data_IF_304924082873
#
_entry.id   IF_304924082873
#
_cell.length_a   1.000
_cell.length_b   1.000
_cell.length_c   1.000
_cell.angle_alpha   90.00
_cell.angle_beta   90.00
_cell.angle_gamma   90.00
#
_symmetry.space_group_name_H-M   'P 1'
#
loop_
_entity.id
_entity.type
_entity.pdbx_description
1 polymer ?
#
# COMPACT_ATOMS: atom_id res chain seq x y z
N UNK A 1 12.37 -2.81 15.79
CA UNK A 1 12.50 -2.93 14.53
C UNK A 1 13.25 -1.84 13.76
N UNK A 2 13.71 -0.88 14.16
CA UNK A 2 14.80 -0.40 14.21
C UNK A 2 15.81 -1.43 13.10
N UNK A 3 16.61 -1.84 13.96
CA UNK A 3 17.57 -3.34 13.87
C UNK A 3 17.69 -3.97 12.25
N UNK A 4 16.18 -4.23 12.26
CA UNK A 4 15.54 -5.19 11.12
C UNK A 4 15.76 -3.93 9.93
N UNK A 5 15.35 -2.76 10.08
CA UNK A 5 15.45 -1.82 9.06
C UNK A 5 16.47 -1.56 8.28
N UNK A 6 17.69 -1.65 9.41
CA UNK A 6 19.34 -1.65 9.13
C UNK A 6 19.71 -2.52 8.58
N UNK A 7 19.14 -3.74 8.60
CA UNK A 7 19.61 -5.45 8.14
C UNK A 7 18.84 -5.06 6.69
N UNK A 8 17.71 -4.44 6.68
CA UNK A 8 17.13 -4.18 5.36
C UNK A 8 17.56 -3.54 4.10
N UNK A 9 18.12 -2.20 4.76
CA UNK A 9 18.97 -1.66 4.13
C UNK A 9 20.01 -1.61 3.22
N UNK A 10 20.75 -2.92 4.27
CA UNK A 10 21.99 -3.09 4.13
C UNK A 10 22.10 -4.04 2.95
N UNK A 11 21.25 -5.08 3.14
CA UNK A 11 20.59 -6.19 1.91
C UNK A 11 19.82 -5.41 0.31
N UNK A 12 19.98 -4.46 0.80
CA UNK A 12 18.81 -3.50 -0.33
C UNK A 12 17.21 -3.84 -0.53
N UNK A 13 17.17 -4.63 0.84
CA UNK A 13 15.23 -4.94 0.73
C UNK A 13 14.41 -3.93 1.01
N UNK A 14 13.26 -4.35 0.46
CA UNK A 14 12.01 -3.66 0.46
C UNK A 14 11.33 -3.36 1.73
N UNK A 15 11.09 -2.57 2.75
CA UNK A 15 10.01 -2.90 4.32
C UNK A 15 8.45 -2.82 3.50
N UNK A 16 7.82 -3.51 4.38
CA UNK A 16 6.56 -3.68 4.29
C UNK A 16 6.03 -3.54 5.36
N UNK A 17 4.94 -2.27 5.73
CA UNK A 17 4.22 -2.58 6.97
C UNK A 17 3.32 -2.44 6.78
N UNK A 18 2.24 -3.69 7.57
CA UNK A 18 1.19 -3.76 7.69
C UNK A 18 0.73 -3.78 9.07
N UNK A 19 -0.27 -2.73 9.38
CA UNK A 19 -1.12 -2.11 10.80
C UNK A 19 -2.04 -1.59 10.89
N UNK A 20 -2.74 -1.27 11.85
CA UNK A 20 -4.22 -1.13 11.95
C UNK A 20 -5.02 -2.01 12.30
N UNK A 21 -5.06 -3.29 12.70
CA UNK A 21 -5.75 -4.04 13.35
C UNK A 21 -5.73 -4.53 14.99
N UNK A 22 -6.87 -4.33 15.58
CA UNK A 22 -7.18 -5.59 16.52
C UNK A 22 -7.08 -6.90 16.52
N UNK A 23 -6.54 -7.56 17.05
CA UNK A 23 -6.65 -8.86 17.41
C UNK A 23 -6.77 -9.53 18.18
N UNK A 24 -7.79 -10.87 17.51
CA UNK A 24 -8.48 -11.89 18.41
C UNK A 24 -9.39 -10.82 19.45
N UNK A 25 -10.44 -10.01 19.16
CA UNK A 25 -10.88 -9.47 19.91
C UNK A 25 -11.89 -10.43 20.86
N UNK A 26 -12.22 -11.64 20.45
CA UNK A 26 -13.18 -12.65 21.36
C UNK A 26 -12.54 -13.36 21.93
N UNK A 27 -11.70 -13.17 23.38
CA UNK A 27 -11.71 -14.09 24.04
C UNK A 27 -12.14 -15.46 24.39
N UNK A 28 -13.64 -15.33 24.29
CA UNK A 28 -14.22 -16.80 24.26
C UNK A 28 -13.91 -17.41 23.04
N UNK A 29 -13.54 -17.09 22.14
CA UNK A 29 -13.23 -18.11 21.27
C UNK A 29 -11.86 -18.01 20.70
N UNK A 30 -10.62 -17.48 21.12
CA UNK A 30 -9.41 -17.48 21.09
C UNK A 30 -8.91 -18.73 22.01
N UNK A 31 -10.04 -18.25 23.43
CA UNK A 31 -9.60 -19.74 24.29
C UNK A 31 -10.25 -21.21 23.87
N UNK A 32 -11.16 -21.20 22.95
CA UNK A 32 -11.70 -22.13 21.87
C UNK A 32 -11.42 -22.65 20.85
N UNK A 33 -10.93 -21.68 20.09
CA UNK A 33 -10.08 -21.82 18.78
C UNK A 33 -8.59 -21.94 18.66
N UNK A 34 -7.70 -21.09 19.50
CA UNK A 34 -6.75 -20.24 18.94
C UNK A 34 -6.50 -19.14 18.47
N UNK A 35 -5.40 -18.71 18.07
CA UNK A 35 -5.32 -17.24 17.38
C UNK A 35 -5.37 -17.14 16.09
N UNK A 36 -5.61 -16.17 15.31
CA UNK A 36 -5.83 -15.99 13.42
C UNK A 36 -6.75 -17.14 13.06
N UNK A 37 -8.02 -16.99 14.26
CA UNK A 37 -9.18 -17.41 13.20
C UNK A 37 -10.60 -17.02 13.11
N UNK A 38 -10.39 -15.28 12.87
CA UNK A 38 -11.15 -14.81 12.03
C UNK A 38 -11.64 -14.04 13.11
N UNK A 39 -11.68 -13.58 14.28
CA UNK A 39 -11.64 -12.84 15.21
C UNK A 39 -11.19 -11.19 15.61
N UNK A 40 -10.72 -10.50 14.36
CA UNK A 40 -9.80 -9.58 13.99
C UNK A 40 -11.28 -8.31 13.65
N UNK A 41 -10.76 -6.93 13.50
CA UNK A 41 -11.14 -5.88 13.42
C UNK A 41 -10.36 -4.86 12.77
N UNK A 42 -11.23 -3.94 12.36
CA UNK A 42 -10.39 -3.06 12.04
C UNK A 42 -9.68 -2.16 13.28
N UNK A 43 -9.00 -1.39 13.43
CA UNK A 43 -8.20 -0.76 15.00
C UNK A 43 -8.13 0.66 14.50
N UNK A 44 -8.55 1.83 15.26
CA UNK A 44 -7.93 3.01 15.64
C UNK A 44 -6.84 3.47 16.43
N UNK A 45 -6.05 3.94 15.98
CA UNK A 45 -4.59 3.80 16.67
C UNK A 45 -3.83 4.94 15.98
N UNK A 46 -3.16 6.00 17.39
CA UNK A 46 -2.52 7.09 16.60
C UNK A 46 -1.10 6.57 16.27
N UNK A 47 -0.60 6.73 15.24
CA UNK A 47 0.57 6.25 14.99
C UNK A 47 1.31 7.07 13.86
N UNK A 48 0.73 7.90 13.22
CA UNK A 48 1.49 9.02 12.19
C UNK A 48 2.78 9.36 12.82
N UNK A 49 2.69 10.25 14.46
CA UNK A 49 3.77 10.55 15.05
C UNK A 49 4.66 9.24 15.44
N UNK A 50 4.30 7.59 15.62
CA UNK A 50 5.44 7.10 15.66
C UNK A 50 5.99 6.75 14.46
N UNK A 51 5.41 6.52 13.38
CA UNK A 51 5.89 6.19 12.14
C UNK A 51 6.41 7.39 11.54
N UNK A 52 6.58 8.53 11.90
CA UNK A 52 7.72 9.63 10.89
C UNK A 52 8.54 10.43 12.15
N UNK A 53 8.52 9.53 13.44
CA UNK A 53 10.02 9.73 14.07
C UNK A 53 10.81 8.47 13.75
N UNK A 54 10.45 7.36 13.29
CA UNK A 54 10.79 5.90 12.85
C UNK A 54 11.31 6.25 11.53
N UNK A 55 10.75 6.76 10.28
CA UNK A 55 11.34 7.05 9.03
C UNK A 55 12.33 8.10 9.17
N UNK A 56 11.73 9.49 9.78
CA UNK A 56 12.97 9.96 10.41
C UNK A 56 14.28 10.21 10.87
N UNK A 57 13.78 9.31 11.64
CA UNK A 57 15.58 8.01 12.14
C UNK A 57 16.44 7.13 11.27
N UNK A 58 15.46 6.46 10.68
CA UNK A 58 16.39 5.90 9.54
C UNK A 58 16.83 6.53 8.35
N UNK A 59 16.18 8.00 7.94
CA UNK A 59 16.17 9.05 7.04
C UNK A 59 17.74 9.88 7.26
N UNK A 60 17.74 10.40 8.47
CA UNK A 60 19.11 10.62 9.09
C UNK A 60 20.11 10.22 9.30
N UNK A 61 20.35 8.65 8.93
CA UNK A 61 21.57 7.39 9.11
C UNK A 61 21.67 6.84 7.59
N UNK A 62 20.89 7.91 6.86
CA UNK A 62 21.21 7.51 5.80
C UNK A 62 20.66 5.67 5.32
N UNK A 63 19.86 5.46 6.11
CA UNK A 63 19.01 4.16 6.23
C UNK A 63 18.20 3.67 5.89
N UNK A 64 16.97 4.89 5.33
CA UNK A 64 15.77 4.64 4.85
C UNK A 64 15.81 3.86 3.56
N UNK A 65 15.62 2.76 3.79
CA UNK A 65 15.59 1.76 2.33
C UNK A 65 13.87 2.20 1.52
N UNK A 66 13.59 1.46 0.66
CA UNK A 66 12.46 1.35 -0.15
C UNK A 66 11.52 1.15 1.07
N UNK A 67 10.09 1.40 1.21
CA UNK A 67 9.72 1.12 2.15
C UNK A 67 7.55 1.31 1.46
N UNK A 68 7.12 0.38 2.13
CA UNK A 68 5.65 0.70 1.76
C UNK A 68 4.63 0.27 2.84
N UNK A 69 4.36 1.26 2.66
CA UNK A 69 2.86 1.48 4.46
C UNK A 69 1.39 1.19 3.91
N UNK A 70 0.95 -0.34 4.41
CA UNK A 70 -0.19 -0.87 4.93
C UNK A 70 -1.21 -0.24 5.66
N UNK A 71 -2.14 0.87 5.54
CA UNK A 71 -3.15 1.04 6.71
C UNK A 71 -4.29 -0.04 6.67
N UNK A 72 -4.48 -0.93 7.85
CA UNK A 72 -6.17 -1.54 7.95
C UNK A 72 -6.93 -0.34 8.03
N UNK A 73 -6.88 0.80 8.83
CA UNK A 73 -8.54 1.70 8.78
C UNK A 73 -7.83 2.85 7.66
N UNK A 74 -9.39 3.05 7.01
CA UNK A 74 -9.09 3.83 6.11
C UNK A 74 -9.41 5.07 6.22
N UNK A 75 -9.60 5.78 7.61
CA UNK A 75 -9.45 6.99 7.91
C UNK A 75 -8.14 7.56 8.07
N UNK A 76 -7.03 6.77 8.19
CA UNK A 76 -5.85 6.80 8.02
C UNK A 76 -5.06 7.23 6.46
N UNK A 77 -5.97 6.84 5.14
CA UNK A 77 -5.13 6.91 3.97
C UNK A 77 -4.81 8.15 3.60
N UNK A 78 -5.45 9.53 4.17
CA UNK A 78 -4.71 10.75 3.83
C UNK A 78 -3.63 10.85 4.72
N UNK A 79 -3.60 10.24 5.74
CA UNK A 79 -2.38 10.78 7.03
C UNK A 79 -1.04 9.95 6.14
N UNK A 80 -0.98 8.53 5.70
CA UNK A 80 0.13 8.03 5.25
C UNK A 80 0.19 8.49 3.72
N UNK A 81 -0.53 9.20 3.07
CA UNK A 81 -0.28 9.56 1.77
C UNK A 81 0.32 10.71 1.62
N UNK A 82 -0.12 11.43 2.81
CA UNK A 82 1.36 12.64 2.82
C UNK A 82 2.19 12.51 3.52
N UNK A 83 2.65 11.61 4.75
CA UNK A 83 3.47 10.90 5.00
C UNK A 83 4.75 10.61 4.05
N UNK A 84 4.23 10.26 2.83
CA UNK A 84 5.07 9.75 1.78
C UNK A 84 5.84 10.90 1.13
N UNK A 85 5.37 11.97 0.81
CA UNK A 85 6.18 12.87 0.20
C UNK A 85 7.40 13.78 1.45
N UNK A 86 7.41 13.32 2.75
CA UNK A 86 8.31 13.83 3.55
C UNK A 86 9.49 12.70 3.05
N UNK A 87 9.59 11.37 2.53
CA UNK A 87 10.45 10.81 2.99
C UNK A 87 11.07 10.39 1.12
N UNK A 88 10.47 11.52 0.14
CA UNK A 88 11.03 10.50 -1.12
C UNK A 88 12.85 11.56 -1.68
N UNK A 89 13.44 11.19 -1.93
CA UNK A 89 15.11 11.42 -2.13
C UNK A 89 15.37 11.51 -3.78
N UNK A 90 14.78 10.69 -4.40
CA UNK A 90 15.09 10.77 -5.48
C UNK A 90 16.01 9.70 -6.36
N UNK A 91 15.83 8.98 -5.25
CA UNK A 91 17.30 8.10 -5.37
C UNK A 91 16.33 6.48 -6.10
N UNK A 92 15.11 6.69 -5.86
CA UNK A 92 13.86 5.42 -6.37
C UNK A 92 12.86 6.47 -6.67
N UNK A 93 11.99 5.95 -7.85
CA UNK A 93 10.56 6.29 -8.49
C UNK A 93 9.56 5.84 -7.43
N UNK A 94 9.62 7.07 -6.19
CA UNK A 94 8.23 6.33 -5.09
C UNK A 94 9.35 5.36 -4.34
N UNK A 95 10.00 5.67 -3.84
CA UNK A 95 10.80 5.36 -2.71
C UNK A 95 10.14 4.98 -1.55
N UNK A 96 8.85 5.62 -0.95
CA UNK A 96 8.16 5.46 -0.05
C UNK A 96 6.64 5.50 -0.80
N UNK A 97 6.27 4.07 -0.70
CA UNK A 97 5.33 3.83 -1.31
C UNK A 97 3.69 3.43 0.06
N UNK A 98 2.65 4.06 -0.29
CA UNK A 98 1.40 3.66 -0.05
C UNK A 98 0.80 2.32 -0.60
N UNK A 99 0.53 1.57 0.26
CA UNK A 99 0.37 -0.13 -0.34
C UNK A 99 -1.35 -0.04 -0.08
N UNK A 100 -1.27 -1.15 -1.17
CA UNK A 100 -2.63 -1.65 -1.54
C UNK A 100 -3.98 -1.06 -0.56
N UNK A 101 -5.41 -1.33 -0.68
CA UNK A 101 -6.08 -1.44 0.26
C UNK A 101 -6.40 -2.98 0.48
N UNK A 102 -6.01 -3.72 1.69
CA UNK A 102 -5.94 -5.14 1.81
C UNK A 102 -6.78 -5.37 2.84
N UNK A 103 -7.04 -7.07 3.02
CA UNK A 103 -8.15 -7.65 4.32
C UNK A 103 -9.06 -6.81 3.85
N UNK A 104 -9.54 -6.23 4.95
CA UNK A 104 -11.04 -5.55 4.92
C UNK A 104 -11.25 -4.35 3.93
N UNK A 105 -10.27 -3.99 3.45
CA UNK A 105 -9.96 -2.97 2.64
C UNK A 105 -10.12 -3.77 1.18
N UNK A 106 -9.84 -5.31 1.22
CA UNK A 106 -9.36 -5.52 -0.12
C UNK A 106 -10.12 -5.78 -1.30
N UNK A 107 -11.49 -4.12 -1.31
CA UNK A 107 -12.58 -4.36 -2.45
C UNK A 107 -13.27 -3.14 -2.87
N UNK A 108 -13.88 -3.48 -3.59
CA UNK A 108 -14.31 -1.83 -4.47
C UNK A 108 -13.95 -0.23 -3.72
N UNK A 109 -14.87 -0.46 -2.63
CA UNK A 109 -14.88 1.09 -2.03
C UNK A 109 -13.31 1.27 -1.50
N UNK A 110 -12.79 0.15 -0.57
CA UNK A 110 -11.43 0.06 0.09
C UNK A 110 -10.36 0.37 -0.88
N UNK A 111 -10.09 -0.37 -1.79
CA UNK A 111 -9.46 0.31 -3.23
C UNK A 111 -9.51 1.46 -3.74
N UNK A 112 -10.82 1.75 -4.03
CA UNK A 112 -10.70 3.11 -4.82
C UNK A 112 -10.91 3.99 -3.53
N UNK A 113 -10.67 4.09 -2.47
CA UNK A 113 -10.71 5.46 -1.44
C UNK A 113 -8.94 5.19 -1.47
N UNK A 114 -8.16 4.12 -1.47
CA UNK A 114 -6.84 4.52 -0.85
C UNK A 114 -6.16 4.99 -2.46
N UNK A 115 -6.64 4.50 -3.89
CA UNK A 115 -6.31 4.83 -5.23
C UNK A 115 -6.19 6.35 -5.49
N UNK A 116 -7.90 6.68 -5.09
CA UNK A 116 -7.91 8.20 -4.61
C UNK A 116 -7.06 8.72 -3.85
N UNK A 117 -7.31 8.70 -2.59
CA UNK A 117 -6.07 9.35 -1.59
C UNK A 117 -4.33 9.48 -2.19
N UNK A 118 -4.33 8.11 -3.07
CA UNK A 118 -2.62 8.03 -3.82
C UNK A 118 -2.36 8.89 -4.61
N UNK A 119 -3.81 9.32 -5.55
CA UNK A 119 -3.94 9.77 -6.40
C UNK A 119 -3.54 11.62 -6.26
N UNK A 120 -4.14 11.90 -5.07
CA UNK A 120 -4.34 13.21 -4.99
C UNK A 120 -3.52 13.90 -3.90
N UNK A 121 -2.54 13.21 -3.23
CA UNK A 121 -1.53 13.40 -2.40
C UNK A 121 0.07 12.42 -2.45
N UNK A 122 -0.20 11.62 -3.41
CA UNK A 122 1.15 11.25 -4.31
C UNK A 122 1.01 11.29 -5.63
N UNK A 123 1.73 10.11 -6.29
CA UNK A 123 2.05 9.97 -7.39
C UNK A 123 1.57 8.00 -7.59
N UNK A 124 -0.07 7.86 -8.51
CA UNK A 124 -0.62 7.03 -8.99
C UNK A 124 0.10 5.97 -9.82
N UNK A 125 0.44 7.35 -10.72
CA UNK A 125 1.18 6.62 -12.01
C UNK A 125 2.69 5.49 -11.37
N UNK A 126 3.38 5.70 -10.22
CA UNK A 126 4.49 5.10 -9.81
C UNK A 126 3.85 4.14 -8.72
N UNK A 127 2.38 3.68 -8.67
CA UNK A 127 2.39 2.49 -7.73
C UNK A 127 2.53 1.32 -7.88
N UNK A 128 3.11 0.67 -6.85
CA UNK A 128 3.51 -0.90 -7.24
C UNK A 128 2.20 -1.80 -6.95
N UNK A 129 1.04 -1.62 -6.91
CA UNK A 129 0.00 -2.31 -7.49
C UNK A 129 -0.48 -2.64 -6.09
N UNK A 130 -1.13 -3.87 -6.68
CA UNK A 130 -2.30 -4.71 -5.40
C UNK A 130 -1.34 -6.05 -5.18
N UNK A 131 -1.10 -6.67 -3.82
CA UNK A 131 -0.73 -7.45 -3.16
C UNK A 131 -2.15 -8.22 -2.48
N UNK A 132 -2.58 -9.33 -2.82
CA UNK A 132 -3.78 -10.15 -2.12
C UNK A 132 -3.43 -10.32 -0.03
N UNK A 133 -1.99 -10.57 -0.09
CA UNK A 133 -1.73 -10.70 1.21
C UNK A 133 -2.21 -12.23 1.82
N UNK A 134 -2.80 -13.33 0.56
CA UNK A 134 -3.48 -14.18 0.91
C UNK A 134 -2.76 -15.35 0.66
N UNK A 135 -3.53 -16.64 2.10
CA UNK A 135 -2.63 -17.75 1.95
C UNK A 135 -3.50 -18.87 0.89
N UNK A 136 -4.20 -18.61 0.24
CA UNK A 136 -5.45 -19.14 -0.43
C UNK A 136 -4.91 -19.46 -2.34
N UNK A 137 -4.83 -20.05 -3.13
CA UNK A 137 -4.28 -19.94 -4.38
C UNK A 137 -5.67 -19.36 -5.02
N UNK A 138 -6.92 -19.79 -4.38
CA UNK A 138 -8.22 -18.89 -5.30
C UNK A 138 -8.20 -17.21 -5.24
N UNK A 139 -7.05 -16.55 -4.24
CA UNK A 139 -6.87 -15.35 -3.83
C UNK A 139 -6.31 -14.69 -5.73
N UNK A 140 -5.90 -15.47 -6.37
CA UNK A 140 -5.63 -14.60 -7.85
C UNK A 140 -6.30 -14.32 -8.48
N UNK A 141 -7.20 -14.68 -8.83
CA UNK A 141 -8.37 -13.93 -9.81
C UNK A 141 -8.52 -12.53 -9.35
N UNK A 142 -8.30 -12.06 -7.60
CA UNK A 142 -7.98 -10.74 -7.19
C UNK A 142 -7.36 -9.50 -7.61
N UNK A 143 -6.42 -10.03 -8.34
CA UNK A 143 -5.30 -9.28 -9.46
C UNK A 143 -6.23 -8.92 -10.29
N UNK A 144 -7.18 -9.63 -11.34
CA UNK A 144 -7.66 -9.38 -12.28
C UNK A 144 -8.61 -8.19 -11.66
N UNK A 145 -9.48 -8.56 -10.71
CA UNK A 145 -10.37 -7.83 -10.23
C UNK A 145 -10.00 -5.89 -9.87
N UNK A 146 -8.49 -6.06 -8.94
CA UNK A 146 -8.10 -4.82 -9.17
C UNK A 146 -7.59 -4.75 -10.32
N UNK A 147 -7.12 -4.92 -11.59
CA UNK A 147 -7.30 -4.18 -12.63
C UNK A 147 -8.17 -4.10 -13.77
N UNK A 148 -9.71 -4.53 -13.33
CA UNK A 148 -10.78 -4.12 -13.54
C UNK A 148 -10.97 -2.79 -12.89
N UNK A 149 -10.60 -2.79 -11.54
CA UNK A 149 -11.40 -1.37 -10.74
C UNK A 149 -10.51 -0.36 -11.11
N UNK A 150 -9.19 -0.71 -11.61
CA UNK A 150 -8.21 0.63 -11.83
C UNK A 150 -8.53 1.26 -13.17
N UNK A 151 -8.76 0.31 -14.05
CA UNK A 151 -9.24 0.72 -15.59
C UNK A 151 -10.78 1.43 -15.44
N UNK A 152 -11.85 1.35 -14.72
CA UNK A 152 -13.16 1.58 -14.49
C UNK A 152 -12.92 2.72 -13.71
N UNK A 153 -12.60 3.10 -12.71
CA UNK A 153 -11.29 4.30 -12.40
C UNK A 153 -10.89 5.25 -12.90
N UNK A 154 -10.19 4.97 -13.72
CA UNK A 154 -9.08 5.95 -14.87
C UNK A 154 -10.45 6.35 -15.87
N UNK A 155 -10.72 5.20 -16.68
CA UNK A 155 -11.90 5.62 -17.70
C UNK A 155 -13.21 6.08 -17.32
N UNK A 156 -14.13 6.13 -16.04
CA UNK A 156 -14.64 6.99 -15.65
C UNK A 156 -13.92 8.62 -15.06
N UNK A 157 -12.61 8.85 -15.14
CA UNK A 157 -12.71 9.88 -14.61
C UNK A 157 -12.17 11.03 -15.98
N UNK A 158 -11.55 9.67 -17.43
CA UNK A 158 -11.41 10.42 -18.53
C UNK A 158 -12.99 10.99 -18.84
N UNK A 159 -13.98 10.08 -19.06
CA UNK A 159 -15.86 10.05 -19.45
C UNK A 159 -15.90 11.46 -18.76
N UNK A 160 -15.40 11.95 -17.34
CA UNK A 160 -16.06 13.07 -16.87
C UNK A 160 -15.31 13.86 -16.86
N UNK A 161 -14.06 13.84 -17.35
CA UNK A 161 -13.34 15.24 -18.20
C UNK A 161 -12.65 15.35 -16.72
N UNK A 162 -11.91 14.74 -16.25
CA UNK A 162 -11.14 15.17 -14.88
C UNK A 162 -9.51 14.29 -15.42
N UNK A 163 -9.87 13.65 -16.48
CA UNK A 163 -8.60 13.28 -16.89
C UNK A 163 -8.57 13.48 -18.32
N UNK A 164 -7.50 13.78 -18.90
CA UNK A 164 -7.01 13.97 -20.90
C UNK A 164 -7.47 12.48 -21.00
N UNK A 165 -8.33 12.42 -22.32
CA UNK A 165 -8.75 11.29 -23.35
C UNK A 165 -7.35 10.61 -23.69
N UNK A 166 -6.03 10.79 -23.34
CA UNK A 166 -4.12 10.25 -23.57
C UNK A 166 -4.71 8.58 -23.60
N UNK A 167 -5.31 7.95 -24.27
CA UNK A 167 -5.45 6.05 -24.34
C UNK A 167 -3.80 5.76 -24.21
N UNK A 168 -2.67 6.28 -24.90
CA UNK A 168 -1.35 6.10 -24.60
C UNK A 168 -1.09 5.92 -23.42
N UNK A 169 -0.59 7.42 -22.63
CA UNK A 169 -0.50 7.57 -21.54
C UNK A 169 -1.22 6.87 -20.63
N UNK A 170 -2.36 6.49 -20.39
CA UNK A 170 -3.21 5.87 -19.53
C UNK A 170 -3.20 4.38 -19.45
N UNK A 171 -2.99 3.70 -20.67
CA UNK A 171 -2.18 2.24 -21.25
C UNK A 171 -1.62 2.04 -20.41
N UNK A 172 -0.03 3.07 -20.47
CA UNK A 172 1.09 3.11 -20.06
C UNK A 172 1.20 2.45 -18.62
N UNK A 173 0.57 3.51 -18.23
CA UNK A 173 -0.37 3.63 -16.44
C UNK A 173 -0.72 3.09 -15.98
N UNK A 174 -1.56 2.11 -16.58
CA UNK A 174 -2.01 0.32 -16.24
C UNK A 174 -1.41 -0.73 -16.19
N UNK A 175 -0.77 -0.34 -17.19
CA UNK A 175 0.59 -1.85 -17.31
C UNK A 175 1.50 -1.49 -16.17
N UNK A 176 2.12 -0.24 -16.13
CA UNK A 176 2.91 0.03 -15.01
C UNK A 176 2.48 -0.25 -13.62
N UNK A 177 1.27 0.08 -13.53
CA UNK A 177 0.44 0.12 -11.92
C UNK A 177 0.70 -1.68 -11.78
N UNK A 178 0.32 -2.73 -13.12
CA UNK A 178 -0.06 -3.64 -12.80
C UNK A 178 0.75 -4.61 -12.88
N UNK A 179 2.18 -4.01 -13.17
CA UNK A 179 3.53 -5.20 -13.47
C UNK A 179 4.32 -4.50 -12.97
N UNK A 180 5.02 -3.34 -14.41
CA UNK A 180 6.35 -3.09 -14.51
C UNK A 180 6.96 -2.06 -12.84
N UNK A 181 5.63 -1.33 -12.14
CA UNK A 181 6.56 -0.31 -10.95
C UNK A 181 6.99 -1.94 -9.92
N UNK A 182 6.02 -2.44 -9.67
CA UNK A 182 6.15 -3.68 -8.56
C UNK A 182 7.82 -4.30 -8.89
N UNK A 183 8.05 -4.74 -9.99
CA UNK A 183 9.04 -5.56 -10.74
C UNK A 183 10.09 -4.60 -10.82
N UNK A 184 10.26 -3.46 -10.97
CA UNK A 184 11.39 -2.28 -10.94
C UNK A 184 11.55 -2.25 -9.47
N UNK A 185 10.42 -2.23 -8.56
CA UNK A 185 10.64 -1.33 -7.06
C UNK A 185 10.90 -2.58 -6.21
N UNK A 186 10.99 -3.59 -6.46
CA UNK A 186 11.42 -4.96 -5.38
C UNK A 186 12.62 -5.42 -6.39
N UNK A 187 12.94 -5.05 -7.35
CA UNK A 187 14.28 -5.14 -8.27
C UNK A 187 14.42 -6.99 -8.81
N UNK A 188 12.92 -7.76 -8.75
CA UNK A 188 12.89 -8.41 -9.69
C UNK A 188 13.47 -8.56 -10.51
N UNK A 189 15.02 -8.87 -10.98
CA UNK A 189 15.43 -9.38 -12.12
C UNK A 189 15.73 -8.04 -13.06
#
# INVERSE_FOLDING_TARGET
LKVCAEMDHAADWTQQFHYGAIRDNNTLMYNKLGADTGFDSIGEFTTAKAMSHFLNELNMEGKLTRTILYTLNPCANEVIATMLGNFQDGSCPGKIQFGSGWWFNDQLDGMTRQMNALSVLGLLSRFVGMLTDSRSFLSYPRHEYFRRLLCNLLGNDVEKGLLPNDMESLSRMVEDISYNNARNYFKFY
#
